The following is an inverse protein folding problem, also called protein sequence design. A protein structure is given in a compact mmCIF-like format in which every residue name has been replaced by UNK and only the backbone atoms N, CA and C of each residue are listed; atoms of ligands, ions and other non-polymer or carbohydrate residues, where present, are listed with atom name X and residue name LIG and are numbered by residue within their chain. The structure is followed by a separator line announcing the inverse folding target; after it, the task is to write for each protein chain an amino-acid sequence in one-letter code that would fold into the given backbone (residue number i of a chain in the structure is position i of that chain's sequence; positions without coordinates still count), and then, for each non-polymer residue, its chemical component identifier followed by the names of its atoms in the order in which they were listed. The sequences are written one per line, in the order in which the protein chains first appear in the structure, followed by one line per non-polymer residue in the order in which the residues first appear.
data_IF_821758661850
#
_entry.id   IF_821758661850
#
_cell.length_a   1.000
_cell.length_b   1.000
_cell.length_c   1.000
_cell.angle_alpha   90.00
_cell.angle_beta   90.00
_cell.angle_gamma   90.00
#
_symmetry.space_group_name_H-M   'P 1'
#
loop_
_entity.id
_entity.type
_entity.pdbx_description
1 polymer ?
#
# COMPACT_ATOMS: atom_id res chain seq x y z
N UNK A 1 -18.33 -21.73 5.38
CA UNK A 1 -19.10 -20.55 5.82
C UNK A 1 -18.73 -18.90 5.47
N UNK A 2 -17.28 -19.14 6.10
CA UNK A 2 -17.01 -17.63 6.56
C UNK A 2 -16.32 -17.27 5.08
N UNK A 3 -15.19 -17.84 4.50
CA UNK A 3 -14.73 -17.41 3.04
C UNK A 3 -16.13 -17.39 2.36
N UNK A 4 -17.16 -17.72 2.02
CA UNK A 4 -17.78 -17.92 1.10
C UNK A 4 -18.83 -16.12 1.32
N UNK A 5 -18.79 -16.09 2.47
CA UNK A 5 -19.62 -14.68 3.28
C UNK A 5 -18.50 -13.29 2.40
N UNK A 6 -16.93 -13.70 2.52
CA UNK A 6 -15.89 -12.54 2.25
C UNK A 6 -16.06 -12.65 0.77
N UNK A 7 -16.18 -13.74 -0.05
CA UNK A 7 -16.44 -13.22 -1.59
C UNK A 7 -17.56 -12.69 -2.19
N UNK A 8 -18.67 -12.90 -0.79
CA UNK A 8 -20.35 -12.24 -1.36
C UNK A 8 -20.29 -10.75 -0.52
N UNK A 9 -19.42 -10.54 -0.04
CA UNK A 9 -19.36 -9.43 0.69
C UNK A 9 -18.39 -7.95 -0.64
N UNK A 10 -17.70 -8.67 -0.96
CA UNK A 10 -16.70 -8.09 -1.98
C UNK A 10 -16.95 -8.05 -3.41
N UNK A 11 -18.08 -9.00 -3.74
CA UNK A 11 -18.78 -8.97 -5.10
C UNK A 11 -20.26 -7.83 -4.67
N UNK A 12 -20.58 -7.63 -3.55
CA UNK A 12 -21.67 -6.63 -3.10
C UNK A 12 -20.62 -5.21 -3.14
N UNK A 13 -19.50 -4.84 -2.77
CA UNK A 13 -19.33 -3.64 -2.56
C UNK A 13 -18.88 -3.01 -4.38
N UNK A 14 -18.71 -4.37 -5.04
CA UNK A 14 -17.97 -4.25 -6.34
C UNK A 14 -18.87 -3.71 -6.83
N UNK A 15 -20.31 -4.41 -6.76
CA UNK A 15 -21.75 -3.80 -7.58
C UNK A 15 -22.19 -2.62 -7.06
N UNK A 16 -21.46 -2.38 -5.80
CA UNK A 16 -22.74 -0.83 -5.85
C UNK A 16 -20.86 0.39 -5.86
N UNK A 17 -20.15 -0.04 -6.31
CA UNK A 17 -18.72 0.73 -5.98
C UNK A 17 -18.47 1.36 -7.70
N UNK A 18 -18.50 0.17 -8.05
CA UNK A 18 -17.56 -0.06 -9.57
C UNK A 18 -16.25 0.14 -9.57
N UNK A 19 -15.98 -0.28 -8.41
CA UNK A 19 -14.61 -0.02 -8.41
C UNK A 19 -13.87 -1.51 -8.31
N UNK A 20 -13.05 -1.57 -9.72
CA UNK A 20 -12.52 -2.59 -10.43
C UNK A 20 -11.19 -3.38 -9.47
N UNK A 21 -10.20 -2.12 -9.08
CA UNK A 21 -9.05 -2.31 -8.57
C UNK A 21 -8.98 -2.92 -6.99
N UNK A 22 -10.25 -1.94 -5.71
CA UNK A 22 -10.20 -2.79 -4.90
C UNK A 22 -10.99 -4.10 -4.58
N UNK A 23 -11.47 -4.52 -5.70
CA UNK A 23 -12.35 -5.67 -5.81
C UNK A 23 -11.19 -6.58 -6.08
N UNK A 24 -10.01 -6.34 -6.92
CA UNK A 24 -8.80 -7.28 -7.25
C UNK A 24 -8.05 -7.07 -5.69
N UNK A 25 -7.53 -5.92 -5.01
CA UNK A 25 -7.19 -5.97 -3.94
C UNK A 25 -7.31 -6.81 -2.86
N UNK A 26 -9.17 -6.75 -2.77
CA UNK A 26 -9.91 -7.71 -1.87
C UNK A 26 -9.95 -9.03 -1.97
N UNK A 27 -10.03 -9.31 -3.28
CA UNK A 27 -10.21 -11.14 -3.63
C UNK A 27 -8.41 -11.57 -3.07
N UNK A 28 -7.20 -10.64 -3.92
CA UNK A 28 -6.14 -10.82 -3.26
C UNK A 28 -5.71 -10.63 -2.42
N UNK A 29 -6.23 -10.12 -1.35
CA UNK A 29 -6.46 -10.54 0.55
C UNK A 29 -7.23 -11.61 0.71
N UNK A 30 -7.84 -12.10 0.42
CA UNK A 30 -9.36 -13.04 0.57
C UNK A 30 -8.02 -14.27 0.46
N UNK A 31 -7.15 -14.20 -0.72
CA UNK A 31 -6.47 -15.19 -1.42
C UNK A 31 -5.27 -15.52 -0.34
N UNK A 32 -4.55 -14.24 -0.19
CA UNK A 32 -3.56 -14.37 1.15
C UNK A 32 -4.12 -15.37 2.25
N UNK A 33 -4.83 -15.01 2.99
CA UNK A 33 -5.79 -15.72 4.26
C UNK A 33 -5.94 -16.94 3.66
N UNK A 34 -6.19 -17.22 2.42
CA UNK A 34 -6.62 -18.67 2.50
C UNK A 34 -5.32 -19.34 2.40
N UNK A 35 -4.44 -19.02 1.86
CA UNK A 35 -3.23 -19.67 1.72
C UNK A 35 -2.24 -18.84 3.31
N UNK A 36 -2.40 -18.45 4.14
CA UNK A 36 -1.52 -17.76 4.94
C UNK A 36 -0.36 -18.66 5.66
N UNK A 37 -0.74 -20.08 5.78
CA UNK A 37 0.60 -21.16 6.32
C UNK A 37 1.61 -20.94 4.96
N UNK A 38 1.36 -21.25 3.86
CA UNK A 38 2.91 -21.16 2.69
C UNK A 38 3.45 -19.83 2.89
N UNK A 39 2.34 -18.76 2.56
CA UNK A 39 2.89 -17.23 2.35
C UNK A 39 3.52 -17.08 3.71
N UNK A 40 2.90 -17.10 5.50
CA UNK A 40 3.53 -17.23 6.27
C UNK A 40 5.07 -17.82 6.44
N UNK A 41 5.14 -18.81 5.78
CA UNK A 41 6.70 -19.69 5.82
C UNK A 41 7.57 -19.28 4.82
N UNK A 42 6.80 -18.45 3.76
CA UNK A 42 7.74 -17.96 2.84
C UNK A 42 7.72 -16.07 3.40
N UNK A 43 7.57 -15.55 3.98
CA UNK A 43 7.97 -14.42 4.62
C UNK A 43 8.76 -14.44 5.51
N UNK A 44 8.56 -15.67 6.53
CA UNK A 44 9.56 -15.95 7.19
C UNK A 44 11.36 -16.17 6.83
N UNK A 45 11.33 -16.34 5.55
CA UNK A 45 12.60 -16.88 4.76
C UNK A 45 12.96 -15.52 4.51
N UNK A 46 12.15 -14.82 3.87
CA UNK A 46 12.44 -13.40 3.60
C UNK A 46 13.17 -12.75 4.67
N UNK A 47 13.92 -11.61 4.24
CA UNK A 47 14.69 -11.03 5.62
C UNK A 47 14.09 -9.73 5.23
N UNK A 48 13.66 -8.62 6.36
CA UNK A 48 12.53 -7.40 6.12
C UNK A 48 13.70 -6.67 5.24
N UNK A 49 14.83 -6.66 5.31
CA UNK A 49 15.54 -5.71 4.10
C UNK A 49 15.14 -6.02 3.04
N UNK A 50 14.44 -7.14 2.57
CA UNK A 50 13.93 -7.81 1.03
C UNK A 50 12.43 -7.05 0.72
N UNK A 51 12.09 -6.82 2.09
CA UNK A 51 10.61 -6.70 2.19
C UNK A 51 10.34 -4.84 1.61
N UNK A 52 11.45 -4.13 2.41
CA UNK A 52 11.66 -3.35 2.41
C UNK A 52 11.82 -2.24 1.25
N UNK A 53 13.23 -3.40 0.20
CA UNK A 53 13.47 -3.32 -1.20
C UNK A 53 11.84 -3.42 -2.07
N UNK A 54 11.02 -4.31 -1.40
CA UNK A 54 9.99 -4.83 -2.27
C UNK A 54 9.19 -3.50 -2.26
N UNK A 55 8.90 -2.76 -1.37
CA UNK A 55 7.84 -1.97 -0.87
C UNK A 55 8.78 -0.79 -2.03
N UNK A 56 10.38 -0.35 -1.57
CA UNK A 56 10.85 1.15 -2.22
C UNK A 56 10.78 0.73 -3.96
N UNK A 57 10.97 -0.27 -4.63
CA UNK A 57 11.06 -0.99 -5.63
C UNK A 57 9.42 -0.70 -6.61
N UNK A 58 8.50 -1.17 -5.65
CA UNK A 58 6.88 -0.77 -6.24
C UNK A 58 6.32 0.63 -6.07
N UNK A 59 7.41 1.25 -5.23
CA UNK A 59 7.00 2.74 -5.19
C UNK A 59 8.03 3.39 -6.27
N UNK A 60 9.00 3.17 -6.71
CA UNK A 60 9.46 3.66 -7.62
C UNK A 60 8.93 3.54 -9.04
N UNK A 61 8.52 2.00 -9.04
CA UNK A 61 7.72 1.54 -10.91
C UNK A 61 6.84 2.49 -10.74
N UNK A 62 6.07 2.32 -9.67
CA UNK A 62 4.43 3.57 -10.10
C UNK A 62 4.44 4.80 -10.44
N UNK A 63 5.66 5.46 -9.55
CA UNK A 63 6.15 6.55 -9.82
C UNK A 63 6.85 6.52 -11.33
N UNK A 64 7.92 5.96 -11.55
CA UNK A 64 8.73 6.06 -13.19
C UNK A 64 7.17 5.24 -13.91
N UNK A 65 6.20 4.81 -13.60
CA UNK A 65 5.20 4.53 -14.61
C UNK A 65 4.18 6.25 -15.05
N UNK A 66 4.20 6.31 -13.51
CA UNK A 66 3.91 7.81 -14.05
C UNK A 66 4.09 9.12 -14.71
N UNK A 67 5.49 9.28 -14.74
CA UNK A 67 6.31 10.11 -15.65
C UNK A 67 6.62 9.42 -16.73
N UNK A 68 6.95 7.94 -16.79
CA UNK A 68 6.74 7.62 -18.44
C UNK A 68 5.70 7.97 -19.74
N UNK A 69 4.17 8.02 -18.52
CA UNK A 69 2.88 8.17 -19.01
C UNK A 69 2.89 9.87 -19.59
N UNK A 70 3.57 10.26 -18.70
CA UNK A 70 3.59 12.22 -19.80
C UNK A 70 5.15 12.06 -20.45
N UNK A 71 6.13 11.22 -20.92
CA UNK A 71 6.83 11.49 -21.84
C UNK A 71 6.42 10.38 -22.97
N UNK A 72 5.49 9.62 -23.10
CA UNK A 72 5.41 8.28 -24.25
C UNK A 72 3.86 7.89 -24.32
N UNK A 73 3.23 8.81 -24.30
CA UNK A 73 1.82 8.37 -23.76
C UNK A 73 1.07 7.67 -24.56
N UNK A 74 1.67 7.61 -25.96
CA UNK A 74 1.48 6.27 -27.38
C UNK A 74 2.02 5.19 -27.05
N UNK A 75 2.38 4.92 -25.87
CA UNK A 75 3.05 3.20 -26.06
C UNK A 75 1.94 2.63 -25.36
N UNK A 76 1.40 1.01 -26.12
CA UNK A 76 0.49 0.12 -25.92
C UNK A 76 1.02 -0.33 -24.62
N UNK A 77 2.34 -0.50 -24.28
CA UNK A 77 2.40 -1.24 -23.01
C UNK A 77 1.89 -0.34 -21.45
N UNK A 78 2.21 1.34 -22.04
CA UNK A 78 1.88 2.07 -21.23
C UNK A 78 0.31 2.42 -20.95
N UNK A 79 -0.37 2.65 -21.62
CA UNK A 79 -1.55 2.27 -21.95
C UNK A 79 -2.56 1.13 -21.40
N UNK A 80 -1.80 0.07 -21.90
CA UNK A 80 -2.21 -1.06 -21.07
C UNK A 80 -2.45 -0.76 -19.42
N UNK A 81 -1.04 -0.91 -19.13
CA UNK A 81 -0.45 -0.06 -17.36
C UNK A 81 -2.42 0.80 -16.98
N UNK A 82 -2.47 1.83 -17.79
CA UNK A 82 -3.11 3.05 -17.19
C UNK A 82 -4.38 2.09 -17.47
N UNK A 83 -4.95 1.62 -18.62
CA UNK A 83 -6.19 0.84 -17.75
C UNK A 83 -6.57 0.22 -17.12
N UNK A 84 -5.43 -0.78 -16.55
CA UNK A 84 -5.59 -1.69 -15.41
C UNK A 84 -5.54 -0.66 -14.17
N UNK A 85 -5.00 0.52 -14.12
CA UNK A 85 -4.86 1.37 -13.00
C UNK A 85 -6.16 2.43 -13.07
N UNK A 86 -7.16 1.89 -14.25
CA UNK A 86 -8.19 2.44 -14.23
C UNK A 86 -8.35 3.91 -14.73
N UNK A 87 -7.25 4.39 -15.68
CA UNK A 87 -6.54 5.88 -15.69
C UNK A 87 -6.48 6.71 -15.06
N UNK A 88 -5.01 6.36 -13.44
CA UNK A 88 -5.22 6.71 -12.95
C UNK A 88 -3.76 7.67 -13.15
N UNK A 89 -2.72 6.78 -13.99
CA UNK A 89 -1.61 7.22 -14.71
C UNK A 89 -1.59 8.56 -15.45
N UNK A 90 -2.72 8.61 -15.81
CA UNK A 90 -3.40 10.18 -16.30
C UNK A 90 -3.75 11.14 -16.05
N UNK A 91 -4.11 10.91 -15.01
CA UNK A 91 -4.04 12.11 -14.02
C UNK A 91 -2.75 12.59 -13.07
N UNK A 92 -2.53 11.47 -12.92
CA UNK A 92 -0.80 11.64 -12.13
C UNK A 92 0.10 12.62 -13.21
N UNK A 93 -0.33 11.85 -14.25
CA UNK A 93 0.83 12.84 -15.58
C UNK A 93 0.36 14.23 -15.70
N UNK A 94 -0.92 14.60 -15.59
CA UNK A 94 -1.60 15.66 -15.51
C UNK A 94 -1.18 16.46 -14.63
N UNK A 95 -1.27 16.05 -13.45
CA UNK A 95 -0.84 16.39 -11.83
C UNK A 95 0.95 17.06 -12.10
N UNK A 96 2.00 16.14 -12.54
CA UNK A 96 2.80 16.35 -12.90
C UNK A 96 3.67 17.55 -13.73
N UNK A 97 2.70 17.39 -14.64
CA UNK A 97 2.60 18.87 -16.24
C UNK A 97 2.30 19.99 -15.80
N UNK A 98 1.56 20.17 -14.54
CA UNK A 98 0.96 21.13 -14.04
C UNK A 98 1.63 21.93 -12.63
N UNK A 99 1.55 20.85 -11.94
CA UNK A 99 2.57 21.05 -10.35
C UNK A 99 4.04 20.64 -10.36
N UNK A 100 4.97 21.90 -9.98
CA UNK A 100 6.42 21.53 -9.86
C UNK A 100 6.63 21.06 -8.36
N UNK A 101 7.48 20.40 -7.97
CA UNK A 101 7.49 19.70 -6.46
C UNK A 101 8.29 21.31 -5.81
N UNK A 102 7.31 21.16 -4.72
CA UNK A 102 8.05 22.50 -3.67
C UNK A 102 8.40 21.36 -2.51
N UNK A 103 9.54 22.18 -2.14
CA UNK A 103 10.07 21.45 -1.28
C UNK A 103 9.12 21.38 0.48
N UNK A 104 8.57 21.74 0.77
CA UNK A 104 7.32 21.79 1.85
C UNK A 104 6.31 21.75 1.28
N UNK A 105 6.06 21.32 -0.08
CA UNK A 105 4.65 20.86 -0.69
C UNK A 105 3.88 22.15 -0.91
N UNK A 106 2.85 22.13 -1.54
CA UNK A 106 2.19 23.03 -1.78
C UNK A 106 0.23 22.64 -1.73
N UNK A 107 -1.07 23.75 -1.40
CA UNK A 107 -2.11 23.26 -2.02
C UNK A 107 -2.45 23.08 -3.32
N UNK A 108 -3.22 21.96 -3.89
CA UNK A 108 -3.41 21.40 -5.07
C UNK A 108 -5.11 21.23 -4.84
N UNK A 109 -5.38 21.92 -6.36
CA UNK A 109 -7.03 22.41 -5.59
C UNK A 109 -7.70 20.87 -6.61
N UNK A 110 -8.70 20.12 -5.96
CA UNK A 110 -8.96 18.97 -6.54
C UNK A 110 -10.92 18.94 -6.73
N UNK A 111 -10.90 19.51 -7.62
CA UNK A 111 -12.75 19.49 -7.96
C UNK A 111 -13.43 18.24 -7.72
N UNK A 112 -13.99 18.00 -6.90
CA UNK A 112 -14.52 16.34 -6.14
C UNK A 112 -15.64 15.96 -7.48
N UNK A 113 -15.99 17.16 -8.77
CA UNK A 113 -16.64 16.55 -9.82
C UNK A 113 -16.00 16.02 -10.95
N UNK A 114 -14.95 14.65 -10.07
CA UNK A 114 -14.39 13.79 -11.06
C UNK A 114 -13.12 14.62 -12.41
N UNK A 115 -13.21 15.51 -12.75
CA UNK A 115 -12.33 16.45 -13.27
C UNK A 115 -10.68 16.32 -13.41
N UNK A 116 -10.05 16.34 -11.97
CA UNK A 116 -8.57 16.56 -11.56
C UNK A 116 -8.52 15.89 -9.84
N UNK A 117 -8.00 14.60 -9.87
CA UNK A 117 -7.66 14.26 -8.77
C UNK A 117 -6.66 13.66 -8.59
N UNK A 118 -5.47 13.58 -7.36
CA UNK A 118 -4.78 12.96 -6.99
C UNK A 118 -4.61 11.92 -6.31
N UNK A 119 -4.71 10.44 -6.51
CA UNK A 119 -5.37 9.30 -6.23
C UNK A 119 -4.40 8.36 -5.18
N UNK A 120 -3.08 8.43 -6.51
CA UNK A 120 -2.07 7.79 -5.33
C UNK A 120 -1.72 8.55 -4.21
N UNK A 121 -1.19 8.24 -3.32
CA UNK A 121 -0.15 8.70 -2.09
C UNK A 121 0.83 8.67 -2.77
N UNK A 122 1.89 8.18 -3.65
CA UNK A 122 2.92 8.53 -4.06
C UNK A 122 3.49 9.49 -4.70
N UNK A 123 2.16 9.74 -5.74
CA UNK A 123 2.00 11.56 -6.05
C UNK A 123 1.76 12.61 -5.19
N UNK A 124 0.81 12.37 -4.41
CA UNK A 124 0.56 13.27 -3.21
C UNK A 124 1.24 13.70 -2.33
N UNK A 125 1.71 12.85 -1.65
CA UNK A 125 3.02 13.04 -1.11
C UNK A 125 3.50 14.16 -1.21
N UNK A 126 4.83 13.76 -2.41
CA UNK A 126 5.50 15.06 -3.00
C UNK A 126 5.02 15.72 -3.52
N UNK A 127 4.03 15.86 -4.52
CA UNK A 127 3.26 17.39 -4.92
C UNK A 127 2.94 18.15 -3.75
N UNK A 128 1.50 17.65 -2.78
CA UNK A 128 1.39 18.59 -1.91
C UNK A 128 2.01 19.00 -0.51
N UNK A 129 2.59 17.91 -0.03
CA UNK A 129 3.11 17.80 1.11
C UNK A 129 4.98 17.92 1.46
N UNK A 130 5.43 18.11 0.18
CA UNK A 130 7.03 18.03 -0.02
C UNK A 130 7.54 17.06 0.73
N UNK A 131 9.10 17.94 0.47
CA UNK A 131 10.09 16.89 1.89
C UNK A 131 10.03 16.35 2.96
N UNK A 132 9.39 17.03 3.93
CA UNK A 132 9.30 16.51 5.21
C UNK A 132 8.27 15.64 5.31
N UNK A 133 7.24 15.09 4.67
CA UNK A 133 6.31 14.55 4.33
C UNK A 133 6.76 12.55 3.67
N UNK A 134 7.65 12.86 2.73
CA UNK A 134 8.49 12.08 2.45
C UNK A 134 9.26 11.49 3.25
N UNK A 135 10.50 12.07 4.12
CA UNK A 135 11.26 11.80 5.02
C UNK A 135 10.82 10.70 6.36
N UNK A 136 9.10 11.73 6.78
CA UNK A 136 8.41 10.87 7.32
C UNK A 136 7.81 9.74 6.78
N UNK A 137 7.09 9.87 5.76
CA UNK A 137 6.55 8.38 5.16
C UNK A 137 7.48 7.37 4.83
N UNK A 138 8.76 7.32 4.68
CA UNK A 138 10.20 6.76 4.19
C UNK A 138 10.31 5.95 5.90
N UNK A 139 10.64 7.10 6.91
CA UNK A 139 10.80 6.82 8.08
C UNK A 139 9.77 5.77 8.93
N UNK A 140 8.65 6.10 8.42
CA UNK A 140 7.37 5.17 9.27
C UNK A 140 7.29 3.72 8.08
N UNK A 141 7.59 3.85 7.05
CA UNK A 141 7.48 2.56 6.24
C UNK A 141 8.97 1.54 6.93
N UNK A 142 10.29 2.03 6.85
CA UNK A 142 10.99 0.97 7.40
C UNK A 142 10.87 1.02 9.11
N UNK A 143 10.62 1.95 9.59
CA UNK A 143 9.88 1.67 10.99
C UNK A 143 9.42 0.25 11.05
N UNK A 144 8.04 0.49 10.44
CA UNK A 144 7.02 -0.90 10.48
C UNK A 144 7.36 -2.20 9.89
N UNK A 145 8.42 -2.20 8.64
CA UNK A 145 8.37 -2.88 8.38
C UNK A 145 9.61 -3.83 9.37
N UNK A 146 10.33 -3.56 10.27
CA UNK A 146 11.03 -3.86 11.03
C UNK A 146 10.90 -4.55 12.20
N UNK A 147 9.66 -3.41 12.53
CA UNK A 147 8.81 -4.01 14.08
C UNK A 147 7.94 -5.20 13.84
N UNK A 148 7.69 -5.19 12.62
CA UNK A 148 6.44 -6.23 12.18
C UNK A 148 7.13 -7.45 11.74
N UNK A 149 7.85 -7.26 10.94
CA UNK A 149 9.04 -8.47 11.06
C UNK A 149 9.58 -9.27 12.14
N UNK A 150 9.97 -8.39 13.20
CA UNK A 150 10.45 -9.47 14.17
C UNK A 150 10.09 -9.87 15.20
N UNK A 151 8.60 -9.39 15.19
CA UNK A 151 7.01 -9.59 15.87
C UNK A 151 6.88 -11.30 15.13
N UNK A 152 5.85 -12.14 16.04
CA UNK A 152 5.32 -13.12 15.63
C UNK A 152 4.13 -13.00 14.77
N UNK A 153 3.86 -11.77 14.42
CA UNK A 153 2.23 -10.99 13.65
C UNK A 153 2.53 -11.11 12.11
N UNK A 154 2.44 -12.46 11.81
CA UNK A 154 2.82 -12.27 10.14
C UNK A 154 0.98 -11.34 9.50
N UNK A 155 -0.30 -11.67 10.01
CA UNK A 155 -1.07 -10.89 9.51
C UNK A 155 -0.92 -9.21 8.89
N UNK A 156 -0.40 -9.06 10.07
CA UNK A 156 0.16 -7.37 10.01
C UNK A 156 1.11 -6.86 9.17
N UNK A 157 1.78 -7.61 9.33
CA UNK A 157 3.13 -7.63 7.92
C UNK A 157 2.58 -7.65 6.41
N UNK A 158 1.75 -8.97 6.32
CA UNK A 158 0.73 -8.61 4.97
C UNK A 158 -0.71 -7.78 5.22
N UNK A 159 -0.93 -7.07 5.99
CA UNK A 159 -1.71 -6.15 5.76
C UNK A 159 -1.13 -5.74 5.41
N UNK A 160 -0.14 -4.54 5.91
CA UNK A 160 1.10 -3.84 5.92
C UNK A 160 1.41 -3.60 4.00
N UNK A 161 1.94 -5.07 3.47
CA UNK A 161 2.25 -5.01 2.21
C UNK A 161 0.86 -5.03 1.27
N UNK A 162 -0.58 -5.53 1.65
CA UNK A 162 -1.53 -4.88 0.83
C UNK A 162 -1.64 -3.58 0.71
N UNK A 163 -1.70 -2.74 1.89
CA UNK A 163 -1.89 -1.21 2.27
C UNK A 163 -0.65 -0.66 1.54
N UNK A 164 0.12 -1.26 0.86
CA UNK A 164 1.96 -0.59 0.25
C UNK A 164 1.08 -0.68 -1.13
N UNK A 165 0.35 -1.83 -1.60
CA UNK A 165 0.12 -1.43 -2.84
C UNK A 165 -0.99 -1.24 -3.06
N UNK A 166 -1.80 -1.15 -2.09
CA UNK A 166 -2.74 0.14 -2.32
C UNK A 166 -2.78 1.16 -2.44
N UNK A 167 -1.81 1.55 -1.99
CA UNK A 167 -1.26 3.16 -1.86
C UNK A 167 -0.73 4.07 -4.01
N UNK A 168 -0.49 2.98 -4.42
CA UNK A 168 -0.07 2.77 -5.81
C UNK A 168 -1.73 3.94 -6.43
N UNK A 169 -2.98 3.41 -5.65
CA UNK A 169 -4.04 3.19 -6.82
C UNK A 169 -4.89 4.31 -5.33
N UNK A 170 -4.71 4.80 -4.57
CA UNK A 170 -4.99 5.35 -3.32
C UNK A 170 -4.26 5.99 -2.20
N UNK A 171 -5.37 7.24 -1.80
CA UNK A 171 -4.70 8.22 -1.23
C UNK A 171 -4.24 8.32 0.40
N UNK A 172 -5.61 7.00 0.99
CA UNK A 172 -6.41 7.08 2.30
C UNK A 172 -4.53 7.04 3.31
N UNK A 173 -3.37 6.65 3.09
CA UNK A 173 -2.49 6.14 4.17
C UNK A 173 -2.79 7.65 5.38
N UNK A 174 -2.81 8.75 5.18
CA UNK A 174 -2.81 10.09 6.49
C UNK A 174 -4.34 10.10 6.73
N UNK A 175 -5.23 9.59 5.71
CA UNK A 175 -6.80 9.24 6.63
C UNK A 175 -6.69 9.05 7.94
N UNK A 176 -7.18 9.36 9.05
CA UNK A 176 -6.88 9.22 10.46
C UNK A 176 -7.90 7.44 11.13
N UNK A 177 -9.16 7.44 9.89
CA UNK A 177 -10.10 6.60 9.65
C UNK A 177 -9.37 5.27 9.03
N UNK A 178 -8.55 5.40 8.27
CA UNK A 178 -8.26 4.28 7.64
C UNK A 178 -6.08 3.72 8.06
N UNK A 179 -5.64 4.65 8.74
CA UNK A 179 -4.37 4.31 9.27
C UNK A 179 -4.57 3.27 10.59
N UNK A 180 -3.97 2.42 10.47
CA UNK A 180 -3.75 1.22 10.87
C UNK A 180 -2.71 1.10 11.54
N UNK A 181 -1.26 1.75 10.78
CA UNK A 181 -0.29 2.01 11.32
C UNK A 181 0.48 2.26 13.02
N UNK A 182 -0.40 3.82 12.72
CA UNK A 182 -0.04 3.91 13.96
C UNK A 182 -0.12 3.23 15.13
N UNK A 183 -1.34 2.89 15.48
CA UNK A 183 -1.76 1.94 16.44
C UNK A 183 -0.48 0.53 16.29
N UNK A 184 -0.09 -0.14 14.93
CA UNK A 184 0.77 -1.40 14.83
C UNK A 184 2.51 -0.72 15.15
N UNK A 185 2.56 0.45 15.49
CA UNK A 185 3.76 0.62 15.63
C UNK A 185 3.97 0.82 17.06
N UNK A 186 2.91 1.49 17.99
CA UNK A 186 2.91 1.49 19.26
C UNK A 186 2.38 -0.08 20.05
N UNK A 187 1.52 -0.71 19.28
CA UNK A 187 1.09 -2.08 19.60
C UNK A 187 2.38 -2.56 20.32
N UNK A 188 2.07 -2.96 21.78
CA UNK A 188 3.06 -3.85 22.63
C UNK A 188 1.82 -5.28 22.00
N UNK A 189 3.33 -6.11 21.20
CA UNK A 189 3.38 -7.18 20.89
C UNK A 189 4.53 -8.29 21.24
N UNK A 190 3.71 -9.29 21.89
CA UNK A 190 5.26 -10.35 22.17
C UNK A 190 6.37 -10.50 21.99
N UNK A 191 7.25 -10.50 21.72
CA UNK A 191 8.25 -11.24 20.81
C UNK A 191 8.28 -12.82 20.46
N UNK A 192 8.68 -13.29 19.39
CA UNK A 192 8.88 -14.40 19.51
C UNK A 192 9.94 -15.27 20.41
N UNK A 193 10.83 -14.44 20.77
CA UNK A 193 11.61 -15.04 21.77
C UNK A 193 11.06 -15.28 23.50
N UNK A 194 9.98 -14.33 23.56
CA UNK A 194 9.53 -14.41 24.61
C UNK A 194 8.58 -15.45 24.85
N UNK A 195 8.06 -15.64 23.54
CA UNK A 195 6.65 -16.94 23.11
C UNK A 195 7.71 -18.45 23.29
N UNK A 196 8.84 -18.52 22.56
CA UNK A 196 9.35 -19.53 22.63
C UNK A 196 9.81 -20.14 24.37
N UNK A 197 10.69 -18.82 24.99
CA UNK A 197 10.94 -19.19 26.46
C UNK A 197 9.50 -19.33 27.24
N UNK A 198 8.62 -18.91 27.21
CA UNK A 198 6.89 -19.02 27.89
C UNK A 198 6.76 -20.64 27.68
N UNK A 199 7.23 -21.12 26.67
CA UNK A 199 6.68 -22.40 26.34
C UNK A 199 7.72 -23.66 27.17
N UNK A 200 8.57 -23.21 27.18
CA UNK A 200 10.02 -24.13 27.33
C UNK A 200 9.53 -24.07 29.04
N UNK A 201 8.83 -22.87 29.74
CA UNK A 201 8.52 -22.70 30.98
C UNK A 201 7.49 -23.45 31.73
N UNK A 202 6.73 -23.91 30.75
CA UNK A 202 5.48 -24.84 31.13
C UNK A 202 5.36 -25.99 30.75
N UNK A 203 6.48 -26.75 30.37
CA UNK A 203 6.63 -28.18 30.14
C UNK A 203 7.87 -28.79 30.97
N UNK A 204 8.43 -28.03 32.16
CA UNK A 204 8.98 -28.34 32.83
C UNK A 204 8.59 -28.07 34.69
#
# INVERSE_FOLDING_TARGET
PEYISFFAVAIWTYVVTDTRLDLILTLLLISAIMFYKPISKLLNKVSYKSIILFCFAYIAIILLLGFLYLIIPHNPIINLANNLLSGRLNYEAHAISHYSIKPFGQFIYQPGNGAFYIDSIYFRIPLMYGIPMILIFIALLIALVKTLHVKPVFYLELCLLMFIISGGIDQHFFESCYNFILPALFATIPNKRRLKLGSEFYEN
#
